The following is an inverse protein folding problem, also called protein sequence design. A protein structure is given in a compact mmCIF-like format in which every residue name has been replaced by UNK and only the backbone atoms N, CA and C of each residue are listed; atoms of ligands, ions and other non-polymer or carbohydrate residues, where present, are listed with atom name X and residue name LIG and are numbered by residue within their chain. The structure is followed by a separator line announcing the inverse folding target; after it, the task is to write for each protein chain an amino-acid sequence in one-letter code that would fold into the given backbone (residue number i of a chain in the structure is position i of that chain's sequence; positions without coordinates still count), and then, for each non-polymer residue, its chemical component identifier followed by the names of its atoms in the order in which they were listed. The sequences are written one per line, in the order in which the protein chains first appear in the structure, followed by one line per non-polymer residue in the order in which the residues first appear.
data_IF_898037938428
#
_entry.id   IF_898037938428
#
_cell.length_a   1.000
_cell.length_b   1.000
_cell.length_c   1.000
_cell.angle_alpha   90.00
_cell.angle_beta   90.00
_cell.angle_gamma   90.00
#
_symmetry.space_group_name_H-M   'P 1'
#
loop_
_entity.id
_entity.type
_entity.pdbx_description
1 polymer ?
#
# COMPACT_ATOMS: atom_id res chain seq x y z
N UNK A 1 -38.84 -0.88 1.51
CA UNK A 1 -37.16 -0.76 0.94
C UNK A 1 -36.99 -0.17 -0.27
N UNK A 2 -35.79 0.83 -0.33
CA UNK A 2 -35.66 0.99 -1.68
C UNK A 2 -34.35 0.53 -2.06
N UNK A 3 -34.66 -0.10 -3.28
CA UNK A 3 -33.06 -0.54 -4.00
C UNK A 3 -31.72 0.56 -3.81
N UNK A 4 -30.55 0.20 -2.97
CA UNK A 4 -29.42 1.32 -3.69
C UNK A 4 -29.08 1.73 -5.28
N UNK A 5 -29.49 2.70 -5.78
CA UNK A 5 -29.03 2.78 -6.87
C UNK A 5 -27.62 2.51 -7.33
N UNK A 6 -27.44 2.53 -8.42
CA UNK A 6 -26.04 1.98 -9.20
C UNK A 6 -24.68 3.10 -8.62
N UNK A 7 -25.67 4.67 -8.94
CA UNK A 7 -24.89 5.47 -8.16
C UNK A 7 -23.99 5.47 -6.95
N UNK A 8 -25.03 4.95 -5.59
CA UNK A 8 -24.84 5.48 -4.72
C UNK A 8 -23.60 3.72 -3.95
N UNK A 9 -23.94 2.85 -5.09
CA UNK A 9 -22.90 1.63 -4.75
C UNK A 9 -21.72 1.66 -5.30
N UNK A 10 -21.57 2.47 -6.54
CA UNK A 10 -20.28 2.59 -7.29
C UNK A 10 -19.39 4.16 -6.39
N UNK A 11 -19.79 4.91 -5.76
CA UNK A 11 -19.35 5.61 -4.76
C UNK A 11 -18.60 5.15 -3.13
N UNK A 12 -19.63 4.12 -3.21
CA UNK A 12 -18.93 3.28 -1.94
C UNK A 12 -18.17 2.71 -2.30
N UNK A 13 -18.03 2.16 -3.62
CA UNK A 13 -17.01 1.07 -3.92
C UNK A 13 -15.89 1.65 -4.35
N UNK A 14 -15.52 2.98 -4.86
CA UNK A 14 -14.35 3.46 -5.42
C UNK A 14 -13.86 4.21 -4.23
N UNK A 15 -14.82 4.85 -3.12
CA UNK A 15 -14.08 4.85 -1.54
C UNK A 15 -13.20 3.97 -1.40
N UNK A 16 -13.73 2.79 -1.46
CA UNK A 16 -12.97 1.78 -0.36
C UNK A 16 -11.84 1.13 -1.15
N UNK A 17 -12.11 1.39 -2.62
CA UNK A 17 -10.32 1.32 -2.75
C UNK A 17 -9.32 2.29 -2.87
N UNK A 18 -9.92 3.35 -2.74
CA UNK A 18 -8.83 4.43 -2.22
C UNK A 18 -8.62 4.57 -0.97
N UNK A 19 -9.40 4.17 -0.05
CA UNK A 19 -8.67 3.93 1.19
C UNK A 19 -8.54 2.95 1.78
N UNK A 20 -8.34 1.70 0.92
CA UNK A 20 -7.48 0.72 0.61
C UNK A 20 -5.76 0.55 0.66
N UNK A 21 -6.22 1.62 -0.46
CA UNK A 21 -4.80 2.55 -0.96
C UNK A 21 -3.85 3.02 0.07
N UNK A 22 -4.85 4.02 0.30
CA UNK A 22 -4.34 4.71 1.59
C UNK A 22 -3.53 4.04 2.95
N UNK A 23 -4.26 3.14 3.05
CA UNK A 23 -4.09 2.06 3.91
C UNK A 23 -2.66 1.15 3.91
N UNK A 24 -2.36 0.63 2.65
CA UNK A 24 -1.11 0.56 2.27
C UNK A 24 0.18 1.41 2.19
N UNK A 25 -0.14 2.25 1.67
CA UNK A 25 0.62 3.62 2.29
C UNK A 25 1.08 3.23 3.37
N UNK A 26 0.48 3.77 4.19
CA UNK A 26 0.52 3.77 5.58
C UNK A 26 0.97 2.48 6.57
N UNK A 27 0.80 1.49 6.07
CA UNK A 27 1.39 0.42 6.21
C UNK A 27 2.42 -0.01 5.79
N UNK A 28 2.80 0.85 4.52
CA UNK A 28 4.21 0.36 4.38
C UNK A 28 5.42 1.51 5.04
N UNK A 29 4.63 2.84 4.91
CA UNK A 29 5.50 3.58 5.98
C UNK A 29 6.13 3.48 7.44
N UNK A 30 4.93 2.41 8.23
CA UNK A 30 5.40 2.11 9.65
C UNK A 30 5.90 1.32 9.38
N UNK A 31 6.17 0.29 7.92
CA UNK A 31 7.31 -1.01 8.00
C UNK A 31 8.45 -0.41 7.91
N UNK A 32 8.74 0.86 7.18
CA UNK A 32 9.84 1.76 6.74
C UNK A 32 10.48 1.74 7.83
N UNK A 33 9.69 2.63 9.22
CA UNK A 33 9.99 3.42 10.13
C UNK A 33 11.07 2.14 11.18
N UNK A 34 9.72 1.15 10.80
CA UNK A 34 10.09 -0.33 11.91
C UNK A 34 11.58 -0.97 11.95
N UNK A 35 12.11 -0.60 10.42
CA UNK A 35 13.12 -1.10 10.04
C UNK A 35 14.56 -0.59 10.04
N UNK A 36 14.21 0.68 9.84
CA UNK A 36 15.35 1.89 10.21
C UNK A 36 15.53 1.45 11.57
N UNK A 37 14.49 1.53 12.82
CA UNK A 37 14.83 1.83 14.34
C UNK A 37 15.67 0.17 14.17
N UNK A 38 14.92 -1.03 13.98
CA UNK A 38 15.84 -2.52 14.19
C UNK A 38 17.05 -2.37 13.79
N UNK A 39 17.71 -1.69 12.09
CA UNK A 39 18.71 -1.05 11.91
C UNK A 39 19.63 -0.69 12.88
N UNK A 40 19.07 0.54 13.43
CA UNK A 40 19.87 1.40 14.51
C UNK A 40 20.28 0.52 15.59
N UNK A 41 18.86 -0.33 16.15
CA UNK A 41 19.45 -1.54 17.76
C UNK A 41 20.00 -1.90 17.05
N UNK A 42 20.68 -2.89 16.27
CA UNK A 42 20.83 -3.99 15.09
C UNK A 42 22.93 -3.21 15.58
N UNK A 43 23.05 -2.26 15.57
CA UNK A 43 24.65 -1.75 14.87
C UNK A 43 25.18 -2.66 16.82
N UNK A 44 25.64 -3.32 15.95
CA UNK A 44 26.73 -4.48 16.61
C UNK A 44 28.36 -3.62 16.79
N UNK A 45 29.23 -3.92 17.70
CA UNK A 45 30.23 -3.69 17.81
C UNK A 45 31.39 -4.26 17.27
N UNK A 46 32.08 -3.86 15.63
CA UNK A 46 33.03 -4.49 15.19
C UNK A 46 34.04 -5.66 16.05
N UNK A 47 34.00 -6.88 15.56
CA UNK A 47 34.67 -7.76 16.41
C UNK A 47 33.95 -8.31 17.62
N UNK A 48 32.82 -8.48 17.15
CA UNK A 48 31.57 -9.69 18.56
C UNK A 48 31.77 -10.63 16.94
N UNK A 49 31.45 -12.12 17.39
CA UNK A 49 31.36 -13.15 16.57
C UNK A 49 29.80 -12.89 15.48
N UNK A 50 28.64 -12.04 16.44
CA UNK A 50 27.63 -12.07 15.80
C UNK A 50 27.44 -10.63 14.87
N UNK A 51 28.33 -10.07 15.00
CA UNK A 51 27.96 -8.96 13.71
C UNK A 51 27.69 -9.29 12.42
N UNK A 52 28.56 -10.18 11.43
CA UNK A 52 28.33 -10.92 10.47
C UNK A 52 26.94 -11.42 10.21
N UNK A 53 26.63 -11.82 11.09
CA UNK A 53 25.29 -12.53 11.04
C UNK A 53 24.07 -11.35 11.20
N UNK A 54 24.19 -10.53 11.84
CA UNK A 54 23.24 -9.85 12.46
C UNK A 54 23.33 -8.61 10.76
N UNK A 55 24.48 -8.16 10.46
CA UNK A 55 24.80 -7.32 8.94
C UNK A 55 23.59 -8.53 8.13
N UNK A 56 24.44 -9.86 7.82
CA UNK A 56 23.18 -10.45 6.77
C UNK A 56 21.98 -10.01 6.96
N UNK A 57 21.44 -10.13 8.34
CA UNK A 57 19.83 -10.57 8.81
C UNK A 57 19.39 -8.93 8.43
N UNK A 58 19.98 -8.16 8.71
CA UNK A 58 20.13 -6.50 8.54
C UNK A 58 19.80 -5.75 6.72
N UNK A 59 20.55 -6.95 5.74
CA UNK A 59 20.43 -6.60 4.38
C UNK A 59 18.94 -7.54 3.96
N UNK A 60 18.63 -8.54 4.47
CA UNK A 60 17.75 -9.50 4.21
C UNK A 60 16.38 -8.96 4.60
N UNK A 61 16.83 -7.81 5.79
CA UNK A 61 15.35 -7.33 6.37
C UNK A 61 15.21 -6.15 5.60
N UNK A 62 16.42 -5.52 4.88
CA UNK A 62 16.00 -4.47 3.81
C UNK A 62 15.49 -4.77 2.70
N UNK A 63 16.01 -5.49 2.36
CA UNK A 63 15.55 -5.99 0.96
C UNK A 63 14.67 -6.24 0.72
N UNK A 64 13.67 -7.28 1.93
CA UNK A 64 12.10 -8.01 1.91
C UNK A 64 11.68 -6.53 2.03
N UNK A 65 11.90 -5.44 2.92
CA UNK A 65 10.67 -4.21 3.09
C UNK A 65 10.37 -3.58 1.53
N UNK A 66 12.02 -3.26 0.85
CA UNK A 66 11.92 -2.40 -0.30
C UNK A 66 10.99 -3.30 -1.51
N UNK A 67 11.23 -4.50 -1.69
CA UNK A 67 10.44 -5.14 -2.28
C UNK A 67 8.67 -5.53 -1.62
N UNK A 68 8.34 -5.18 -0.33
CA UNK A 68 7.23 -4.89 -0.11
C UNK A 68 7.03 -3.50 -0.15
N UNK A 69 7.50 -2.53 -0.06
CA UNK A 69 6.83 -1.42 -0.29
C UNK A 69 6.95 -1.21 -2.08
N UNK A 70 7.14 -1.63 -3.29
CA UNK A 70 7.01 -1.70 -4.15
C UNK A 70 6.20 -2.57 -4.84
N UNK A 71 5.84 -3.38 -4.36
CA UNK A 71 4.19 -4.15 -4.30
C UNK A 71 3.23 -3.12 -3.83
N UNK A 72 3.18 -3.21 -2.77
CA UNK A 72 2.31 -2.13 -1.77
C UNK A 72 2.20 -0.67 -2.74
N UNK A 73 3.00 -0.30 -3.08
CA UNK A 73 2.82 1.16 -4.24
C UNK A 73 2.20 0.67 -5.58
N UNK A 74 2.70 -0.21 -5.60
CA UNK A 74 1.88 -1.39 -7.34
C UNK A 74 0.54 -1.47 -7.29
N UNK A 75 0.17 -1.60 -6.13
CA UNK A 75 -1.77 -2.38 -5.60
C UNK A 75 -2.16 -0.91 -5.42
N UNK A 76 -1.60 0.16 -4.08
CA UNK A 76 -2.24 1.50 -4.05
C UNK A 76 -2.44 2.13 -5.47
N UNK A 77 -1.42 1.78 -6.85
CA UNK A 77 -1.61 2.47 -8.24
C UNK A 77 -2.81 1.67 -8.93
N UNK A 78 -2.79 0.49 -8.92
CA UNK A 78 -3.94 -0.31 -9.45
C UNK A 78 -5.24 -0.19 -8.90
N UNK A 79 -5.20 -0.06 -7.24
CA UNK A 79 -6.85 0.69 -6.59
C UNK A 79 -7.38 1.85 -6.93
N UNK A 80 -6.49 3.16 -7.05
CA UNK A 80 -6.33 4.31 -7.53
C UNK A 80 -7.29 4.75 -9.15
N UNK A 81 -6.21 3.44 -10.25
CA UNK A 81 -6.86 3.83 -11.35
C UNK A 81 -7.72 2.72 -11.85
N UNK A 82 -8.60 1.67 -10.67
CA UNK A 82 -9.74 1.44 -10.85
C UNK A 82 -11.43 1.95 -10.29
N UNK A 83 -10.64 2.61 -8.99
CA UNK A 83 -11.63 3.53 -8.66
C UNK A 83 -11.69 4.95 -10.05
N UNK A 84 -10.99 5.11 -10.43
CA UNK A 84 -11.07 6.43 -11.39
C UNK A 84 -11.95 5.42 -12.90
N UNK A 85 -11.31 4.48 -13.13
CA UNK A 85 -12.12 3.83 -14.31
C UNK A 85 -13.91 3.71 -13.75
N UNK A 86 -13.87 3.18 -12.54
CA UNK A 86 -15.60 3.11 -12.06
C UNK A 86 -15.94 4.56 -11.91
N UNK A 87 -15.78 5.36 -11.18
CA UNK A 87 -16.14 6.93 -11.64
C UNK A 87 -16.40 7.51 -13.32
N UNK A 88 -15.28 6.95 -13.86
CA UNK A 88 -15.59 7.22 -15.39
C UNK A 88 -16.76 6.49 -16.05
N UNK A 89 -16.78 5.22 -15.68
CA UNK A 89 -18.29 4.51 -16.18
C UNK A 89 -19.34 4.74 -15.57
N UNK A 90 -19.60 5.25 -14.28
CA UNK A 90 -20.42 5.70 -14.05
C UNK A 90 -21.15 7.20 -14.50
N UNK A 91 -20.24 8.17 -14.78
CA UNK A 91 -20.24 9.03 -15.40
C UNK A 91 -20.51 9.13 -16.96
N UNK A 92 -20.19 8.41 -17.69
CA UNK A 92 -20.46 8.24 -18.84
C UNK A 92 -21.58 7.51 -18.89
N UNK A 93 -22.49 6.34 -18.19
CA UNK A 93 -23.66 5.97 -18.06
C UNK A 93 -25.00 7.08 -17.68
N UNK A 94 -24.49 8.07 -17.12
CA UNK A 94 -25.59 9.48 -16.88
C UNK A 94 -25.52 10.24 -18.08
N UNK A 95 -24.66 10.38 -19.14
CA UNK A 95 -24.47 11.18 -19.93
C UNK A 95 -24.93 10.84 -21.55
N UNK A 96 -25.49 9.31 -21.19
CA UNK A 96 -25.96 8.94 -22.93
C UNK A 96 -27.35 8.76 -23.35
N UNK A 97 -28.30 9.53 -22.31
CA UNK A 97 -29.60 9.40 -22.84
C UNK A 97 -30.05 11.14 -23.21
N UNK A 98 -29.60 10.80 -24.37
CA UNK A 98 -30.12 11.83 -25.59
C UNK A 98 -30.58 11.01 -26.73
#
# INVERSE_FOLDING_TARGET
MRPPNSAETITVHTGRLRQTADRLDDAAAQLAQETRRGHELAAVPPGWAASIALERLSIAIASSMTLFAERTETTGRALRRAAAAYEESDRSAMGGGR
#
